data_IF_614468836248
#
_entry.id   IF_614468836248
#
_cell.length_a   1.000
_cell.length_b   1.000
_cell.length_c   1.000
_cell.angle_alpha   90.00
_cell.angle_beta   90.00
_cell.angle_gamma   90.00
#
_symmetry.space_group_name_H-M   'P 1'
#
loop_
_entity.id
_entity.type
_entity.pdbx_description
1 polymer ?
#
# COMPACT_ATOMS: atom_id res chain seq x y z
N UNK A 1 5.97 -14.91 -10.88
CA UNK A 1 4.97 -13.85 -9.68
C UNK A 1 6.45 -13.00 -9.69
N UNK A 2 5.84 -11.48 -9.48
CA UNK A 2 6.55 -10.60 -9.27
C UNK A 2 5.76 -10.04 -7.77
N UNK A 3 7.18 -9.26 -7.25
CA UNK A 3 6.52 -8.88 -5.67
C UNK A 3 6.96 -7.27 -6.26
N UNK A 4 5.82 -6.62 -5.93
CA UNK A 4 5.86 -5.01 -6.04
C UNK A 4 6.90 -4.21 -5.67
N UNK A 5 7.35 -4.55 -4.47
CA UNK A 5 7.95 -3.90 -3.82
C UNK A 5 9.47 -3.77 -3.91
N UNK A 6 9.85 -5.31 -4.88
CA UNK A 6 11.25 -5.21 -5.86
C UNK A 6 11.31 -4.56 -7.14
N UNK A 7 10.03 -3.46 -7.33
CA UNK A 7 9.87 -3.01 -8.52
C UNK A 7 9.77 -1.40 -8.01
N UNK A 8 10.45 -1.26 -6.92
CA UNK A 8 10.23 0.23 -6.26
C UNK A 8 8.73 0.91 -5.14
N UNK A 9 7.85 -0.52 -5.37
CA UNK A 9 6.30 0.30 -5.18
C UNK A 9 6.39 -0.08 -3.40
N UNK A 10 5.58 0.62 -2.50
CA UNK A 10 6.36 0.86 -1.20
C UNK A 10 4.92 -0.06 -0.38
N UNK A 11 4.92 -1.16 -1.39
CA UNK A 11 3.87 -2.07 -0.60
C UNK A 11 4.06 -3.53 -0.96
N UNK A 12 3.79 -4.29 -0.22
CA UNK A 12 3.91 -5.81 0.40
C UNK A 12 2.61 -6.44 -0.83
N UNK A 13 2.90 -6.57 -2.51
CA UNK A 13 1.92 -7.48 -3.20
C UNK A 13 2.66 -7.75 -4.16
N UNK A 14 2.09 -9.37 -4.26
CA UNK A 14 2.57 -10.60 -5.23
C UNK A 14 1.02 -10.54 -6.46
N UNK A 15 1.71 -10.55 -7.63
CA UNK A 15 1.42 -10.59 -8.64
C UNK A 15 1.43 -11.57 -9.69
N UNK A 16 1.07 -12.69 -10.32
CA UNK A 16 1.06 -13.96 -11.20
C UNK A 16 0.66 -12.99 -12.45
N UNK A 17 1.83 -12.95 -13.15
CA UNK A 17 1.74 -12.49 -14.24
C UNK A 17 2.01 -13.19 -15.60
N UNK A 18 1.36 -13.09 -16.44
CA UNK A 18 1.61 -14.02 -17.93
C UNK A 18 1.61 -13.62 -19.25
N UNK A 19 2.61 -13.53 -19.21
CA UNK A 19 3.15 -12.95 -20.86
C UNK A 19 2.66 -14.51 -21.93
N UNK A 20 2.07 -13.83 -23.36
CA UNK A 20 1.73 -14.45 -24.57
C UNK A 20 2.53 -13.81 -25.35
N UNK A 21 2.79 -14.68 -26.06
CA UNK A 21 3.34 -13.64 -27.77
C UNK A 21 2.80 -14.99 -28.79
N UNK A 22 2.62 -14.57 -29.62
CA UNK A 22 1.43 -15.34 -31.23
C UNK A 22 2.38 -15.00 -32.22
N UNK A 23 3.06 -16.11 -32.52
CA UNK A 23 3.79 -16.24 -33.76
C UNK A 23 4.59 -17.22 -34.02
N UNK A 24 5.61 -16.61 -35.56
CA UNK A 24 7.12 -17.70 -35.57
C UNK A 24 7.55 -16.90 -35.37
N UNK A 25 9.00 -17.52 -34.90
CA UNK A 25 10.24 -16.87 -34.60
C UNK A 25 10.23 -15.72 -33.39
N UNK A 26 9.56 -16.09 -32.59
CA UNK A 26 9.26 -15.39 -31.64
C UNK A 26 10.56 -14.76 -30.32
N UNK A 27 11.12 -13.74 -29.74
CA UNK A 27 11.81 -13.12 -29.32
C UNK A 27 11.93 -14.13 -28.25
N UNK A 28 12.60 -14.34 -27.02
CA UNK A 28 12.68 -14.57 -25.93
C UNK A 28 12.28 -13.76 -25.07
N UNK A 29 10.85 -14.07 -24.28
CA UNK A 29 10.45 -13.64 -23.37
C UNK A 29 11.16 -13.65 -22.06
N UNK A 30 11.51 -12.29 -21.40
CA UNK A 30 11.84 -11.97 -20.25
C UNK A 30 11.20 -11.37 -19.22
N UNK A 31 10.88 -11.49 -18.12
CA UNK A 31 10.22 -10.99 -17.15
C UNK A 31 11.35 -9.75 -16.64
N UNK A 32 11.44 -8.37 -15.93
CA UNK A 32 12.07 -7.75 -15.73
C UNK A 32 12.82 -8.03 -14.63
N UNK A 33 13.81 -7.55 -14.40
CA UNK A 33 14.74 -7.61 -13.24
C UNK A 33 14.24 -7.06 -12.26
N UNK A 34 14.39 -7.60 -10.84
CA UNK A 34 13.93 -6.49 -9.41
C UNK A 34 15.33 -6.00 -9.38
N UNK A 35 15.01 -4.51 -8.83
CA UNK A 35 16.37 -3.45 -8.78
C UNK A 35 15.93 -3.25 -7.26
N UNK A 36 15.21 -3.54 -6.19
CA UNK A 36 14.78 -3.33 -5.20
C UNK A 36 15.27 -4.32 -4.49
N UNK A 37 16.11 -4.12 -3.16
CA UNK A 37 15.77 -4.68 -1.81
C UNK A 37 14.47 -4.58 -0.94
N UNK A 38 14.09 -6.05 -0.79
CA UNK A 38 12.82 -5.20 0.62
C UNK A 38 12.34 -6.55 1.40
N UNK A 39 12.34 -6.55 2.44
CA UNK A 39 12.36 -7.36 3.12
C UNK A 39 11.09 -7.92 3.48
N UNK A 40 10.22 -8.91 2.12
CA UNK A 40 9.20 -9.43 1.25
C UNK A 40 9.79 -10.96 1.34
N UNK A 41 9.08 -11.66 2.66
CA UNK A 41 9.04 -13.05 2.32
C UNK A 41 7.76 -13.31 1.45
N UNK A 42 7.59 -14.40 0.48
CA UNK A 42 6.50 -14.99 -0.33
C UNK A 42 6.13 -15.69 1.06
N UNK A 43 4.44 -15.86 1.14
CA UNK A 43 3.71 -16.38 2.21
C UNK A 43 2.82 -17.60 1.29
N UNK A 44 3.32 -17.83 0.30
CA UNK A 44 2.37 -18.83 -0.39
C UNK A 44 3.95 -19.99 -1.06
N UNK A 45 3.46 -21.06 -1.88
CA UNK A 45 4.55 -22.04 -2.57
C UNK A 45 5.21 -21.32 -3.66
N UNK A 46 6.53 -21.60 -3.82
CA UNK A 46 7.29 -20.32 -4.67
C UNK A 46 7.72 -21.37 -5.77
N UNK A 47 7.63 -22.45 -5.81
CA UNK A 47 8.02 -23.50 -6.79
C UNK A 47 7.07 -24.10 -7.64
N UNK A 48 7.21 -24.87 -8.55
CA UNK A 48 6.35 -25.53 -9.35
C UNK A 48 7.09 -26.62 -10.25
N UNK A 49 7.14 -27.88 -10.19
CA UNK A 49 7.83 -28.41 -11.16
C UNK A 49 9.06 -28.61 -11.15
N UNK A 50 9.79 -27.98 -10.13
CA UNK A 50 11.28 -28.02 -9.83
C UNK A 50 11.77 -26.47 -9.78
N UNK A 51 10.72 -25.71 -10.37
CA UNK A 51 11.25 -24.20 -11.27
C UNK A 51 10.90 -22.94 -10.10
N UNK A 52 11.65 -22.17 -9.69
CA UNK A 52 10.80 -21.16 -8.96
C UNK A 52 10.26 -20.07 -9.53
N UNK A 53 9.06 -20.18 -9.56
CA UNK A 53 7.92 -18.84 -10.02
C UNK A 53 8.09 -17.79 -9.72
N UNK A 54 9.30 -17.46 -8.71
CA UNK A 54 9.02 -15.71 -8.24
C UNK A 54 10.17 -15.57 -8.62
N UNK A 55 10.10 -14.42 -8.99
CA UNK A 55 11.43 -13.28 -9.10
C UNK A 55 11.83 -12.78 -8.31
N UNK A 56 12.58 -12.87 -7.74
CA UNK A 56 13.76 -12.45 -6.55
C UNK A 56 15.07 -11.62 -7.09
N UNK A 57 15.30 -10.24 -5.97
CA UNK A 57 15.96 -9.47 -6.81
C UNK A 57 17.80 -10.39 -6.56
N UNK A 58 18.35 -10.33 -7.29
CA UNK A 58 19.97 -10.53 -7.39
C UNK A 58 20.76 -9.52 -5.95
N UNK A 59 21.87 -10.72 -5.77
CA UNK A 59 22.52 -10.01 -4.95
C UNK A 59 22.94 -8.73 -4.96
N UNK A 60 23.21 -8.49 -6.19
CA UNK A 60 23.54 -7.16 -6.85
C UNK A 60 22.81 -6.14 -6.93
N UNK A 61 21.34 -6.36 -6.99
CA UNK A 61 20.34 -5.27 -6.60
C UNK A 61 20.83 -4.56 -5.36
N UNK A 62 20.60 -2.88 -5.48
CA UNK A 62 21.42 -2.40 -4.57
C UNK A 62 20.49 -1.28 -3.82
N UNK A 63 19.23 -1.18 -4.48
CA UNK A 63 18.65 0.09 -3.85
C UNK A 63 17.75 -0.54 -2.97
N UNK A 64 17.33 0.19 -1.98
CA UNK A 64 17.11 -0.05 -0.93
C UNK A 64 15.29 0.10 -1.17
N UNK A 65 14.39 -0.64 -0.70
CA UNK A 65 12.78 -0.73 -0.99
C UNK A 65 12.50 1.17 -0.41
N UNK A 66 10.96 1.65 -1.14
CA UNK A 66 10.65 2.96 -0.64
C UNK A 66 9.43 2.32 0.55
N UNK A 67 9.73 3.06 1.68
CA UNK A 67 9.19 3.22 2.71
C UNK A 67 7.73 3.99 2.77
N UNK A 68 6.68 3.76 3.73
CA UNK A 68 5.55 4.05 3.66
C UNK A 68 5.45 5.69 3.81
N UNK A 69 6.76 6.37 5.00
CA UNK A 69 7.09 7.62 5.41
C UNK A 69 7.45 8.60 3.58
N UNK A 70 8.42 7.62 2.76
CA UNK A 70 8.31 7.98 2.16
C UNK A 70 7.82 8.29 0.88
N UNK A 71 6.82 7.42 0.65
CA UNK A 71 5.25 7.77 0.13
C UNK A 71 4.51 8.59 0.15
N UNK A 72 4.07 8.48 1.55
CA UNK A 72 3.17 9.35 1.77
C UNK A 72 3.69 10.69 3.22
N UNK A 73 4.69 10.78 3.43
CA UNK A 73 5.29 11.97 4.54
C UNK A 73 4.90 13.41 3.90
N UNK A 74 4.88 13.43 2.97
CA UNK A 74 5.06 14.92 2.32
C UNK A 74 3.54 15.40 1.57
N UNK A 75 2.38 14.58 2.44
CA UNK A 75 0.87 14.94 2.37
C UNK A 75 0.57 15.66 3.18
N UNK A 76 -0.18 16.51 3.22
CA UNK A 76 -0.91 17.59 4.38
C UNK A 76 -1.27 16.57 5.60
N UNK A 77 -1.23 16.81 6.94
CA UNK A 77 -1.93 15.79 7.82
C UNK A 77 -3.34 16.51 8.25
N UNK A 78 -3.98 15.13 7.89
CA UNK A 78 -5.75 15.27 8.61
C UNK A 78 -6.22 15.23 9.55
N UNK A 79 -7.36 15.44 10.33
CA UNK A 79 -7.98 14.32 11.53
C UNK A 79 -8.84 13.28 10.54
N UNK A 80 -9.07 12.79 11.35
CA UNK A 80 -10.32 11.59 11.66
C UNK A 80 -11.61 12.12 10.61
N UNK A 81 -12.15 12.09 9.34
CA UNK A 81 -13.41 12.40 8.77
C UNK A 81 -13.45 13.67 8.33
N UNK A 82 -11.63 14.51 8.14
CA UNK A 82 -11.88 15.64 7.41
C UNK A 82 -11.79 15.11 5.97
N UNK A 83 -12.35 16.21 5.96
CA UNK A 83 -12.64 16.12 4.18
C UNK A 83 -12.01 17.87 3.55
N UNK A 84 -12.61 18.57 3.37
CA UNK A 84 -11.83 20.08 3.04
C UNK A 84 -11.52 20.18 1.38
N UNK A 85 -10.63 20.99 0.65
CA UNK A 85 -11.04 21.58 -0.43
C UNK A 85 -11.30 20.01 -1.59
N UNK A 86 -11.55 19.69 -2.41
CA UNK A 86 -10.86 18.84 -3.72
C UNK A 86 -9.45 19.25 -3.99
N UNK A 87 -8.62 20.12 -4.37
CA UNK A 87 -7.55 20.24 -4.34
C UNK A 87 -7.23 20.63 -3.42
N UNK A 88 -6.01 20.47 -2.73
CA UNK A 88 -5.37 20.83 -1.24
C UNK A 88 -3.33 21.23 -1.92
N UNK A 89 -3.29 22.20 -1.73
CA UNK A 89 -1.53 22.01 -1.81
C UNK A 89 -0.99 21.43 -1.48
N UNK A 90 0.29 21.46 -2.05
CA UNK A 90 1.82 21.10 -1.35
C UNK A 90 2.14 21.89 -0.17
N UNK A 91 2.21 21.37 1.13
CA UNK A 91 2.60 22.05 2.31
C UNK A 91 4.61 22.10 2.38
N UNK A 92 4.94 21.40 1.54
CA UNK A 92 6.93 21.09 1.69
C UNK A 92 7.15 21.04 0.19
N UNK A 93 8.08 20.98 0.17
CA UNK A 93 8.69 20.13 -1.28
C UNK A 93 9.15 18.74 -1.02
N UNK A 94 9.35 17.80 -2.21
CA UNK A 94 9.85 16.58 -2.06
C UNK A 94 10.59 16.27 -1.11
N UNK A 95 10.70 15.85 -0.34
CA UNK A 95 11.84 15.00 0.67
C UNK A 95 12.69 13.83 -0.28
N UNK A 96 11.83 13.02 -1.03
CA UNK A 96 12.91 11.92 -1.86
C UNK A 96 12.23 12.13 -3.11
N UNK A 97 13.49 11.01 -4.35
CA UNK A 97 12.83 10.73 -5.50
C UNK A 97 11.52 10.42 -5.55
N UNK A 98 10.88 9.44 -4.60
CA UNK A 98 9.54 9.05 -5.32
C UNK A 98 8.68 10.01 -4.96
N UNK A 99 8.79 10.78 -4.27
CA UNK A 99 7.85 12.14 -4.05
C UNK A 99 7.93 12.85 -5.23
N UNK A 100 9.17 12.89 -5.61
CA UNK A 100 9.58 13.79 -6.65
C UNK A 100 8.43 13.15 -8.04
N UNK A 101 9.11 11.98 -8.45
CA UNK A 101 8.36 11.57 -9.10
C UNK A 101 6.68 11.54 -9.08
N UNK A 102 6.44 10.89 -8.13
CA UNK A 102 4.91 10.58 -8.07
C UNK A 102 3.96 12.14 -8.58
N UNK A 103 4.94 13.59 -7.85
CA UNK A 103 4.24 14.95 -7.89
C UNK A 103 4.31 15.11 -9.80
N UNK A 104 5.02 14.83 -10.89
CA UNK A 104 5.00 14.99 -11.97
C UNK A 104 3.95 15.34 -12.21
N UNK A 105 3.80 16.60 -13.63
CA UNK A 105 2.91 16.73 -13.82
C UNK A 105 1.51 17.23 -12.96
N UNK A 106 1.14 17.34 -11.77
CA UNK A 106 0.37 17.13 -10.75
C UNK A 106 0.46 18.79 -10.13
N UNK A 107 -1.20 19.87 -10.76
CA UNK A 107 -0.90 20.78 -10.18
C UNK A 107 -1.09 20.77 -8.46
N UNK A 108 -1.57 19.78 -7.87
CA UNK A 108 -1.63 20.18 -6.27
C UNK A 108 -2.31 18.18 -5.86
N UNK A 109 -2.85 18.08 -4.64
CA UNK A 109 -3.16 17.26 -4.65
C UNK A 109 -4.58 16.94 -4.56
N UNK A 110 -5.31 15.51 -5.14
CA UNK A 110 -6.48 15.52 -5.10
C UNK A 110 -7.06 14.12 -4.39
N UNK A 111 -8.09 13.72 -4.21
CA UNK A 111 -8.38 12.59 -3.48
C UNK A 111 -7.77 12.36 -2.01
N UNK A 112 -7.29 13.78 -1.54
CA UNK A 112 -7.11 13.63 0.16
C UNK A 112 -8.09 13.85 1.19
N UNK A 113 -8.94 13.25 1.55
CA UNK A 113 -9.90 13.26 2.32
C UNK A 113 -10.01 12.38 2.87
N UNK A 114 -9.48 12.38 4.52
CA UNK A 114 -9.50 11.40 5.59
C UNK A 114 -11.11 10.53 5.68
N UNK A 115 -11.23 9.39 5.76
CA UNK A 115 -12.65 8.38 5.64
C UNK A 115 -12.91 8.51 7.33
N UNK A 116 -14.05 8.61 7.69
CA UNK A 116 -14.75 8.81 9.15
C UNK A 116 -14.48 7.52 9.46
N UNK A 117 -14.19 7.24 10.85
CA UNK A 117 -14.05 5.99 11.78
C UNK A 117 -15.34 6.08 12.56
N UNK A 118 -15.92 4.99 12.80
CA UNK A 118 -16.62 4.86 13.81
C UNK A 118 -15.78 5.29 15.14
N UNK A 119 -16.91 5.98 16.24
CA UNK A 119 -16.66 6.00 17.56
C UNK A 119 -15.56 4.66 18.45
N UNK A 120 -16.34 3.68 18.39
CA UNK A 120 -15.65 2.48 18.25
C UNK A 120 -13.98 2.20 17.86
N UNK A 121 -13.87 2.35 16.61
CA UNK A 121 -12.98 2.24 15.59
C UNK A 121 -12.05 3.62 16.45
N UNK A 122 -12.46 4.47 17.09
CA UNK A 122 -11.28 5.58 16.85
C UNK A 122 -10.68 5.43 17.95
N UNK A 123 -11.84 4.69 19.29
CA UNK A 123 -11.33 4.30 20.85
C UNK A 123 -10.20 3.12 20.25
N UNK A 124 -10.68 2.48 19.84
CA UNK A 124 -9.45 0.90 19.23
C UNK A 124 -8.04 1.60 18.96
N UNK A 125 -8.39 2.63 18.25
CA UNK A 125 -7.06 3.21 17.28
C UNK A 125 -6.12 3.86 18.80
N UNK A 126 -6.24 4.13 19.86
CA UNK A 126 -5.86 4.74 20.80
C UNK A 126 -4.92 3.79 21.23
N UNK A 127 -4.95 2.49 21.13
CA UNK A 127 -4.18 1.45 22.01
C UNK A 127 -3.00 0.93 20.95
N UNK A 128 -3.55 1.17 19.95
CA UNK A 128 -2.51 0.44 18.68
C UNK A 128 -1.47 1.42 18.07
N UNK A 129 0.00 1.20 18.19
CA UNK A 129 1.18 1.72 17.94
C UNK A 129 1.38 1.12 16.52
N UNK A 130 2.51 2.29 16.01
CA UNK A 130 2.91 2.07 14.40
C UNK A 130 3.33 0.27 14.72
N UNK A 131 3.02 -0.62 13.96
CA UNK A 131 3.33 -1.57 13.58
C UNK A 131 2.44 -2.72 14.39
N UNK A 132 1.73 -2.25 15.12
CA UNK A 132 0.79 -2.74 16.06
C UNK A 132 -0.86 -3.46 15.00
N UNK A 133 -1.44 -3.54 15.74
CA UNK A 133 -2.50 -4.30 15.43
C UNK A 133 -4.07 -4.81 16.15
N UNK A 134 -4.90 -5.63 15.65
CA UNK A 134 -6.04 -5.83 16.40
C UNK A 134 -5.48 -6.51 17.95
N UNK A 135 -4.39 -7.36 18.07
CA UNK A 135 -4.02 -8.40 19.30
C UNK A 135 -3.22 -6.91 20.23
N UNK A 136 -3.20 -5.71 20.53
CA UNK A 136 -2.94 -4.49 20.98
C UNK A 136 -4.39 -4.03 21.56
N UNK A 137 -5.70 -4.60 20.94
CA UNK A 137 -6.65 -3.58 21.85
C UNK A 137 -7.14 -4.70 22.77
N UNK A 138 -7.80 -3.61 23.57
CA UNK A 138 -7.97 -4.50 24.94
C UNK A 138 -9.40 -5.53 24.56
N UNK A 139 -9.70 -6.69 25.47
CA UNK A 139 -10.83 -7.30 25.05
C UNK A 139 -12.30 -6.61 24.99
N UNK A 140 -12.64 -6.03 25.33
CA UNK A 140 -13.70 -5.12 25.93
C UNK A 140 -14.21 -4.11 24.54
N UNK A 141 -13.34 -4.07 23.88
CA UNK A 141 -12.80 -3.42 23.04
C UNK A 141 -13.11 -3.84 21.44
N UNK A 142 -12.83 -5.01 21.60
CA UNK A 142 -12.81 -6.22 20.69
C UNK A 142 -14.03 -6.34 19.80
N UNK A 143 -13.68 -6.19 18.37
CA UNK A 143 -15.19 -7.05 17.54
C UNK A 143 -15.80 -8.13 18.32
N UNK A 144 -16.92 -8.40 17.77
CA UNK A 144 -17.45 -9.52 18.43
C UNK A 144 -16.67 -10.66 17.41
N UNK A 145 -16.35 -10.74 16.04
CA UNK A 145 -16.32 -12.02 15.61
C UNK A 145 -14.45 -12.07 15.84
N UNK A 146 -13.74 -10.87 16.76
CA UNK A 146 -12.51 -11.02 16.67
C UNK A 146 -11.95 -11.99 18.18
N UNK A 147 -13.19 -11.67 19.08
CA UNK A 147 -12.97 -12.26 20.68
C UNK A 147 -12.36 -14.27 20.44
N UNK A 148 -12.91 -14.62 19.77
CA UNK A 148 -12.86 -15.76 19.59
C UNK A 148 -11.60 -16.21 18.63
N UNK A 149 -11.13 -15.36 18.01
CA UNK A 149 -9.70 -15.59 16.86
C UNK A 149 -8.25 -15.33 17.73
N UNK A 150 -7.55 -16.59 17.28
CA UNK A 150 -6.31 -16.85 17.93
C UNK A 150 -5.15 -15.52 17.36
N UNK A 151 -4.08 -14.95 18.39
CA UNK A 151 -3.74 -13.86 18.39
C UNK A 151 -2.63 -14.37 17.45
N UNK A 152 -1.98 -15.53 16.56
CA UNK A 152 -1.88 -15.54 15.55
C UNK A 152 -2.25 -15.20 13.98
N UNK A 153 -3.81 -15.21 14.09
CA UNK A 153 -4.55 -15.28 13.19
C UNK A 153 -4.86 -14.00 12.84
N UNK A 154 -4.95 -13.17 11.51
CA UNK A 154 -5.20 -11.61 10.90
C UNK A 154 -4.57 -10.86 11.67
N UNK A 155 -2.92 -10.76 11.42
CA UNK A 155 -2.40 -10.28 12.09
C UNK A 155 -1.81 -8.78 11.05
N UNK A 156 -2.85 -8.47 10.27
CA UNK A 156 -2.92 -7.40 9.30
C UNK A 156 -4.16 -6.22 9.59
N UNK A 157 -5.47 -6.90 10.16
CA UNK A 157 -6.39 -6.38 10.55
C UNK A 157 -6.06 -5.12 11.61
N UNK A 158 -6.79 -4.19 11.78
CA UNK A 158 -7.01 -2.90 12.26
C UNK A 158 -4.72 -2.57 12.58
N UNK A 159 -4.26 -3.18 11.33
CA UNK A 159 -3.16 -2.66 11.71
C UNK A 159 -2.72 -0.97 11.45
N UNK A 160 -2.10 -0.17 11.92
CA UNK A 160 -1.21 0.43 11.97
C UNK A 160 0.09 0.43 11.21
N UNK A 161 0.50 1.23 10.07
CA UNK A 161 1.67 0.40 9.43
C UNK A 161 3.21 1.29 9.80
N UNK A 162 3.91 0.77 9.92
CA UNK A 162 5.19 1.94 10.50
C UNK A 162 6.02 2.74 9.21
N UNK A 163 6.56 3.74 9.78
CA UNK A 163 7.08 4.73 8.87
C UNK A 163 8.06 4.28 7.84
N UNK A 164 8.66 3.30 8.48
CA UNK A 164 9.86 2.73 7.84
C UNK A 164 9.80 1.30 7.06
N UNK A 165 8.74 1.24 6.58
CA UNK A 165 8.41 -0.06 6.54
C UNK A 165 7.71 -0.01 5.16
N UNK A 166 7.00 -1.15 4.65
CA UNK A 166 5.78 -1.54 3.64
C UNK A 166 4.53 -1.55 4.01
N UNK A 167 3.93 -0.83 3.36
CA UNK A 167 2.37 -1.23 3.48
C UNK A 167 1.68 -2.72 3.25
N UNK A 168 0.87 -2.78 3.70
CA UNK A 168 0.43 -4.27 3.38
C UNK A 168 -0.43 -4.30 2.06
N UNK A 169 -1.05 -4.90 1.14
CA UNK A 169 -1.53 -4.87 -0.28
C UNK A 169 -2.77 -4.15 0.36
N UNK A 170 -2.92 -3.36 -0.45
CA UNK A 170 -3.94 -1.69 -0.93
C UNK A 170 -5.07 -3.10 -1.15
N UNK A 171 -6.23 -3.18 -0.42
CA UNK A 171 -7.43 -3.93 -0.95
C UNK A 171 -8.82 -2.90 -1.76
N UNK A 172 -9.76 -3.46 -2.45
CA UNK A 172 -10.78 -2.53 -2.55
C UNK A 172 -11.49 -1.70 -1.74
N UNK A 173 -11.62 -2.11 -0.63
CA UNK A 173 -12.60 -1.44 0.73
C UNK A 173 -11.30 -0.75 1.56
N UNK A 174 -10.23 -0.89 1.70
CA UNK A 174 -8.69 0.12 2.18
C UNK A 174 -9.82 -0.03 3.68
N UNK A 175 -10.11 -0.94 4.24
CA UNK A 175 -11.22 -0.66 5.32
C UNK A 175 -10.04 -1.54 6.63
N UNK A 176 -9.55 -0.28 7.94
CA UNK A 176 -9.07 -1.29 8.79
C UNK A 176 -9.12 -2.65 9.46
N UNK A 177 -10.81 -3.19 9.20
CA UNK A 177 -11.05 -4.41 10.03
C UNK A 177 -10.48 -5.08 8.71
N UNK A 178 -10.17 -4.78 7.29
CA UNK A 178 -9.10 -6.45 6.41
C UNK A 178 -7.78 -6.04 6.49
N UNK A 179 -7.39 -5.11 7.02
CA UNK A 179 -5.83 -4.80 6.82
C UNK A 179 -5.36 -3.92 7.98
N UNK A 180 -3.64 -3.23 7.64
CA UNK A 180 -3.05 -2.52 7.96
C UNK A 180 -3.34 -1.34 7.58
N UNK A 181 -4.51 -0.41 7.70
CA UNK A 181 -4.54 0.92 6.66
C UNK A 181 -4.74 2.04 7.81
N UNK A 182 -4.10 2.01 9.13
CA UNK A 182 -5.00 3.04 9.89
C UNK A 182 -2.99 4.17 9.53
N UNK A 183 -3.11 5.07 9.60
CA UNK A 183 -1.78 5.62 9.37
C UNK A 183 -0.85 5.95 10.55
N UNK A 184 0.48 5.96 9.99
CA UNK A 184 1.54 5.90 10.94
C UNK A 184 1.50 6.81 12.08
N UNK A 185 0.97 8.43 12.11
CA UNK A 185 1.29 8.98 12.85
C UNK A 185 0.09 9.81 13.08
N UNK A 186 -0.69 9.38 12.67
CA UNK A 186 -1.79 10.52 12.43
C UNK A 186 -3.40 9.08 12.91
N UNK A 187 -4.32 9.75 13.47
CA UNK A 187 -5.55 8.65 14.57
C UNK A 187 -6.10 8.49 13.28
N UNK A 188 -6.38 8.38 12.27
CA UNK A 188 -7.21 7.86 11.03
C UNK A 188 -7.01 6.82 10.07
N UNK A 189 -7.53 6.40 9.71
CA UNK A 189 -7.16 5.45 7.93
C UNK A 189 -6.93 6.15 6.99
N UNK A 190 -5.44 5.69 5.82
CA UNK A 190 -5.75 6.22 4.72
C UNK A 190 -6.73 6.94 4.00
N UNK A 191 -6.00 7.89 3.22
CA UNK A 191 -7.25 8.62 2.04
C UNK A 191 -6.77 7.97 1.18
N UNK A 192 -7.65 8.73 0.39
CA UNK A 192 -7.55 7.34 -1.42
C UNK A 192 -6.11 8.39 -1.93
N UNK A 193 -5.49 9.15 -1.95
CA UNK A 193 -4.58 9.67 -2.04
C UNK A 193 -3.38 8.90 -2.02
N UNK A 194 -3.53 8.36 -0.29
CA UNK A 194 -2.42 7.90 0.08
C UNK A 194 -2.52 6.50 -0.07
N UNK A 195 -3.20 5.94 -0.54
CA UNK A 195 -3.75 4.39 -0.86
C UNK A 195 -2.86 4.60 -2.31
N UNK A 196 -3.43 5.41 -3.26
CA UNK A 196 -2.75 5.66 -4.51
C UNK A 196 -0.96 5.72 -4.92
N UNK A 197 -0.82 6.33 -3.75
CA UNK A 197 0.76 6.43 -3.34
C UNK A 197 1.31 5.30 -3.14
N UNK A 198 0.30 4.65 -2.05
CA UNK A 198 1.58 3.65 -1.80
C UNK A 198 1.15 2.25 -2.84
N UNK A 199 0.49 2.45 -4.09
CA UNK A 199 0.34 1.65 -5.09
C UNK A 199 1.12 2.07 -6.20
N UNK A 200 1.41 3.26 -5.66
CA UNK A 200 2.57 4.16 -6.70
C UNK A 200 1.85 4.72 -8.05
N UNK A 201 0.88 5.46 -7.91
CA UNK A 201 0.32 6.22 -8.51
C UNK A 201 0.52 7.39 -8.56
N UNK A 202 0.60 8.29 -9.59
CA UNK A 202 1.44 9.29 -9.70
C UNK A 202 0.03 10.68 -9.33
N UNK A 203 0.34 11.72 -8.83
CA UNK A 203 -0.64 12.32 -8.12
C UNK A 203 -1.52 13.11 -9.57
N UNK A 204 -0.78 13.14 -10.45
CA UNK A 204 -2.43 14.12 -11.45
C UNK A 204 -3.11 12.71 -12.04
N UNK A 205 -2.82 11.67 -11.52
CA UNK A 205 -3.99 11.06 -11.48
C UNK A 205 -5.52 11.02 -10.56
N UNK A 206 -6.65 11.29 -11.53
CA UNK A 206 -7.36 11.71 -10.42
C UNK A 206 -8.38 11.16 -10.56
N UNK A 207 -8.88 10.12 -9.26
CA UNK A 207 -9.85 9.07 -9.20
C UNK A 207 -11.18 9.69 -8.82
N UNK A 208 -12.36 9.06 -9.59
CA UNK A 208 -13.35 9.73 -9.65
C UNK A 208 -15.04 8.90 -9.07
N UNK A 209 -15.84 9.45 -8.53
CA UNK A 209 -16.74 8.62 -8.12
C UNK A 209 -16.87 8.88 -6.84
N UNK A 210 -17.42 7.73 -5.75
CA UNK A 210 -17.77 7.74 -4.48
C UNK A 210 -16.26 7.05 -3.77
N UNK A 211 -16.23 7.68 -2.24
CA UNK A 211 -14.42 7.54 -1.72
C UNK A 211 -14.42 5.84 -1.90
N UNK A 212 -15.32 4.89 -1.03
CA UNK A 212 -15.28 3.79 -1.79
C UNK A 212 -15.02 3.26 -3.44
N UNK A 213 -15.68 3.68 -4.54
CA UNK A 213 -15.47 3.38 -5.63
C UNK A 213 -14.19 4.17 -6.01
N UNK A 214 -13.63 5.21 -5.37
CA UNK A 214 -12.02 5.52 -5.84
C UNK A 214 -10.93 4.19 -4.90
N UNK A 215 -11.07 4.27 -3.40
CA UNK A 215 -10.71 2.71 -2.76
C UNK A 215 -10.55 1.80 -4.56
N UNK A 216 -11.60 0.79 -4.40
CA UNK A 216 -11.96 -0.20 -5.49
C UNK A 216 -11.04 0.34 -6.69
N UNK A 217 -10.73 1.57 -7.23
CA UNK A 217 -10.26 1.57 -8.28
C UNK A 217 -9.12 1.32 -7.84
N UNK A 218 -8.22 1.82 -6.77
CA UNK A 218 -6.97 1.35 -6.40
C UNK A 218 -6.36 0.18 -6.16
N UNK A 219 -7.29 -0.43 -5.54
CA UNK A 219 -7.25 -1.75 -4.92
C UNK A 219 -6.71 -2.67 -5.72
N UNK A 220 -7.91 -2.87 -7.06
CA UNK A 220 -8.05 -3.59 -8.33
C UNK A 220 -6.55 -3.24 -9.20
N UNK A 221 -5.58 -2.00 -8.88
CA UNK A 221 -5.03 -1.76 -10.10
C UNK A 221 -3.78 -2.66 -10.09
N UNK A 222 -3.07 -2.84 -11.69
CA UNK A 222 -1.74 -3.40 -11.17
C UNK A 222 -0.44 -1.65 -10.61
N UNK A 223 -0.17 -1.76 -9.92
CA UNK A 223 0.83 -1.02 -9.42
C UNK A 223 1.50 -0.20 -10.84
N UNK A 224 1.39 1.13 -10.60
CA UNK A 224 1.79 1.64 -11.84
C UNK A 224 3.90 1.38 -11.79
N UNK A 225 4.43 1.45 -11.02
CA UNK A 225 5.71 1.32 -10.78
C UNK A 225 5.71 -0.32 -11.57
N UNK A 226 5.10 -1.36 -11.38
CA UNK A 226 5.22 -2.87 -11.76
C UNK A 226 5.07 -2.89 -12.93
N UNK A 227 4.29 -2.40 -13.22
CA UNK A 227 3.50 -2.14 -14.91
C UNK A 227 4.66 -1.69 -16.14
N UNK A 228 5.31 -0.72 -15.48
CA UNK A 228 6.34 -0.04 -16.29
C UNK A 228 7.69 -1.17 -16.02
N UNK A 229 7.91 -1.54 -15.40
CA UNK A 229 9.24 -2.46 -15.41
C UNK A 229 9.42 -3.44 -16.86
#
# INVERSE_FOLDING_TARGET
ILGAAYYGVPQMRWRTIILGLRGKNLPSLAFPEPLYHAPVKPNFTTTFDGQLLVKLPSPEASAKFTTVQEAIGDLPPLKCGERGAEVKEYICEPMCDYQKRARIGSCGIYNHEAPRLSKENQERLKYIKPGGNWTDIPDELLPKGMKRARKSDHTKRYGRVTPDGLASTILTKCDPHWGAYFHYNQDRSFTVREAARLQSFPDHFIFTGTQGQQFAQVGNAVPPLLAEA
#
